data_IF_122595064019
#
_entry.id   IF_122595064019
#
_cell.length_a   1.000
_cell.length_b   1.000
_cell.length_c   1.000
_cell.angle_alpha   90.00
_cell.angle_beta   90.00
_cell.angle_gamma   90.00
#
_symmetry.space_group_name_H-M   'P 1'
#
loop_
_entity.id
_entity.type
_entity.pdbx_description
1 polymer ?
#
# COMPACT_ATOMS: atom_id res chain seq x y z
N UNK A 1 -20.66 7.07 -9.54
CA UNK A 1 -19.52 7.38 -8.80
C UNK A 1 -18.53 6.31 -8.90
N UNK A 2 -17.93 5.61 -9.77
CA UNK A 2 -16.53 4.57 -10.12
C UNK A 2 -15.80 4.87 -8.66
N UNK A 3 -15.76 3.61 -7.77
CA UNK A 3 -14.81 4.23 -6.78
C UNK A 3 -13.98 2.45 -7.13
N UNK A 4 -12.69 2.76 -7.08
CA UNK A 4 -11.49 1.77 -6.68
C UNK A 4 -11.06 1.04 -5.59
N UNK A 5 -11.78 0.05 -5.02
CA UNK A 5 -11.29 0.05 -3.56
C UNK A 5 -10.45 -0.65 -3.69
N UNK A 6 -9.22 -0.22 -3.19
CA UNK A 6 -7.61 -0.95 -3.02
C UNK A 6 -7.26 -1.49 -1.75
N UNK A 7 -6.21 -2.43 -1.75
CA UNK A 7 -5.99 -2.58 -0.09
C UNK A 7 -4.74 -3.23 0.02
N UNK A 8 -3.81 -2.73 0.51
CA UNK A 8 -1.77 -2.95 1.00
C UNK A 8 -1.69 -4.01 2.05
N UNK A 9 -1.84 -5.24 2.20
CA UNK A 9 -1.02 -5.87 3.44
C UNK A 9 -0.24 -6.86 3.00
N UNK A 10 0.57 -6.43 4.17
CA UNK A 10 1.76 -7.87 4.38
C UNK A 10 1.13 -8.98 5.11
N UNK A 11 0.88 -10.09 4.27
CA UNK A 11 0.78 -11.12 4.63
C UNK A 11 1.26 -12.25 5.84
N UNK A 12 3.03 -11.85 5.94
CA UNK A 12 3.73 -12.49 6.53
C UNK A 12 3.39 -14.66 5.85
N UNK A 13 3.11 -14.42 4.96
CA UNK A 13 2.46 -15.65 4.42
C UNK A 13 1.15 -15.74 3.95
N UNK A 14 0.72 -15.70 3.18
CA UNK A 14 -0.88 -15.73 2.95
C UNK A 14 -1.48 -17.14 2.46
N UNK A 15 -0.76 -18.28 2.54
CA UNK A 15 -1.37 -19.16 2.48
C UNK A 15 -2.27 -19.55 3.66
N UNK A 16 -1.89 -18.77 5.11
CA UNK A 16 -2.41 -19.32 6.28
C UNK A 16 -3.81 -18.81 6.27
N UNK A 17 -3.69 -17.60 5.80
CA UNK A 17 -4.75 -16.40 6.02
C UNK A 17 -5.47 -16.29 4.74
N UNK A 18 -6.30 -17.70 4.40
CA UNK A 18 -6.65 -17.90 2.62
C UNK A 18 -8.13 -17.58 3.40
N UNK A 19 -8.97 -18.16 3.77
CA UNK A 19 -10.43 -18.65 4.49
C UNK A 19 -10.68 -16.81 4.93
N UNK A 20 -9.89 -16.20 6.00
CA UNK A 20 -9.80 -14.99 6.41
C UNK A 20 -9.87 -13.90 5.18
N UNK A 21 -8.67 -13.91 4.28
CA UNK A 21 -8.81 -13.09 2.91
C UNK A 21 -9.74 -12.87 2.43
N UNK A 22 -10.81 -14.52 1.70
CA UNK A 22 -11.76 -14.42 1.37
C UNK A 22 -12.69 -13.42 1.96
N UNK A 23 -12.98 -13.95 2.94
CA UNK A 23 -14.10 -12.64 3.72
C UNK A 23 -13.65 -11.99 3.88
N UNK A 24 -12.47 -11.09 3.77
CA UNK A 24 -12.42 -9.29 3.64
C UNK A 24 -12.76 -9.04 2.45
N UNK A 25 -12.05 -9.44 1.54
CA UNK A 25 -12.58 -9.47 0.24
C UNK A 25 -13.43 -9.11 -0.61
N UNK A 26 -14.60 -9.98 0.49
CA UNK A 26 -15.86 -9.65 -0.02
C UNK A 26 -16.93 -8.96 0.99
N UNK A 27 -16.38 -8.54 2.20
CA UNK A 27 -16.86 -7.78 3.40
C UNK A 27 -16.64 -6.36 3.07
N UNK A 28 -14.98 -5.85 2.74
CA UNK A 28 -14.61 -4.61 2.26
C UNK A 28 -14.81 -4.37 0.79
N UNK A 29 -15.45 -5.72 0.21
CA UNK A 29 -15.81 -4.71 -1.31
C UNK A 29 -14.28 -4.73 -2.11
N UNK A 30 -13.20 -5.05 -2.05
CA UNK A 30 -12.03 -5.15 -2.86
C UNK A 30 -11.66 -5.04 -4.27
N UNK A 31 -11.58 -4.58 -4.57
CA UNK A 31 -11.48 -4.64 -6.15
C UNK A 31 -9.98 -4.90 -6.78
N UNK A 32 -8.96 -4.38 -5.69
CA UNK A 32 -7.64 -5.05 -6.01
C UNK A 32 -7.17 -5.44 -4.79
N UNK A 33 -6.34 -6.26 -4.34
CA UNK A 33 -5.27 -6.45 -3.12
C UNK A 33 -4.29 -6.53 -3.70
N UNK A 34 -3.24 -5.62 -3.03
CA UNK A 34 -1.39 -5.78 -3.30
C UNK A 34 -1.34 -6.28 -1.67
N UNK A 35 -0.82 -7.30 -2.08
CA UNK A 35 0.08 -8.10 -0.93
C UNK A 35 1.74 -8.06 -0.71
N UNK A 36 2.30 -8.35 0.32
CA UNK A 36 3.69 -8.09 0.29
C UNK A 36 3.84 -9.29 1.19
N UNK A 37 4.83 -10.30 1.78
CA UNK A 37 5.61 -11.13 2.05
C UNK A 37 4.19 -12.39 1.90
N UNK A 38 3.99 -12.99 0.63
CA UNK A 38 3.54 -13.81 0.15
C UNK A 38 3.90 -15.40 0.47
N UNK A 39 5.03 -15.50 0.97
CA UNK A 39 6.14 -17.12 0.99
C UNK A 39 5.04 -17.80 -0.40
N UNK A 40 4.99 -17.51 -1.24
CA UNK A 40 4.76 -18.26 -2.47
C UNK A 40 5.50 -18.77 -3.03
N UNK A 41 5.05 -20.45 -3.64
CA UNK A 41 6.79 -20.50 -4.69
C UNK A 41 5.94 -20.90 -6.15
N UNK A 42 6.76 -21.54 -7.15
CA UNK A 42 5.92 -22.26 -8.05
C UNK A 42 5.57 -23.37 -7.99
N UNK A 43 5.51 -23.76 -6.57
CA UNK A 43 4.76 -25.08 -6.51
C UNK A 43 3.45 -24.80 -5.51
N UNK A 44 3.28 -23.70 -5.14
CA UNK A 44 1.93 -23.20 -4.43
C UNK A 44 0.47 -22.82 -5.29
N UNK A 45 -0.31 -23.78 -5.12
CA UNK A 45 -1.30 -23.44 -5.92
C UNK A 45 -2.25 -22.53 -5.14
N UNK A 46 -2.15 -20.82 -5.13
CA UNK A 46 -2.83 -20.59 -4.51
C UNK A 46 -4.14 -19.36 -5.08
N UNK A 47 -5.36 -20.20 -5.31
CA UNK A 47 -6.49 -19.39 -5.44
C UNK A 47 -7.72 -18.95 -4.35
N UNK A 48 -8.22 -18.18 -4.99
CA UNK A 48 -9.07 -17.13 -4.75
C UNK A 48 -10.40 -17.00 -5.86
N UNK A 49 -11.54 -17.60 -5.53
CA UNK A 49 -12.41 -17.32 -6.78
C UNK A 49 -12.97 -15.82 -7.05
N UNK A 50 -13.39 -15.27 -8.22
CA UNK A 50 -13.57 -14.10 -8.80
C UNK A 50 -12.66 -13.64 -8.33
N UNK A 51 -11.03 -13.81 -8.41
CA UNK A 51 -10.38 -12.45 -8.73
C UNK A 51 -9.30 -13.67 -9.50
N UNK A 52 -8.11 -12.42 -10.17
CA UNK A 52 -7.10 -13.12 -11.09
C UNK A 52 -5.73 -12.56 -10.33
N UNK A 53 -4.97 -13.89 -9.89
CA UNK A 53 -3.57 -13.64 -9.06
C UNK A 53 -2.41 -13.36 -10.37
N UNK A 54 -1.71 -12.76 -9.84
CA UNK A 54 -0.08 -11.99 -10.90
C UNK A 54 0.63 -12.44 -9.17
N UNK A 55 1.51 -13.19 -9.58
CA UNK A 55 2.58 -13.23 -8.20
C UNK A 55 4.26 -12.88 -9.45
N UNK A 56 5.04 -11.67 -7.93
CA UNK A 56 6.47 -11.90 -8.05
C UNK A 56 6.94 -12.79 -7.01
N UNK A 57 7.35 -13.93 -7.00
CA UNK A 57 7.84 -14.89 -6.31
C UNK A 57 9.40 -14.75 -5.61
N UNK A 58 10.04 -15.20 -4.30
CA UNK A 58 11.44 -14.44 -4.46
C UNK A 58 12.05 -15.04 -5.55
N UNK A 59 13.83 -14.12 -5.65
CA UNK A 59 14.24 -14.59 -6.74
C UNK A 59 15.35 -15.95 -6.42
N UNK A 60 14.94 -16.24 -5.53
CA UNK A 60 15.48 -18.45 -4.78
C UNK A 60 14.67 -18.92 -4.63
N UNK A 61 13.89 -18.85 -5.50
CA UNK A 61 12.36 -19.81 -5.33
C UNK A 61 11.99 -20.23 -4.15
N UNK A 62 12.29 -19.90 -2.94
CA UNK A 62 11.71 -20.08 -1.67
C UNK A 62 10.73 -19.02 -0.98
N UNK A 63 9.63 -19.81 0.03
CA UNK A 63 9.03 -19.41 0.60
C UNK A 63 9.15 -18.75 1.85
N UNK A 64 10.16 -17.39 1.17
CA UNK A 64 10.09 -16.05 2.29
C UNK A 64 9.69 -14.88 1.38
N UNK A 65 9.74 -13.62 1.94
CA UNK A 65 9.32 -12.28 0.93
C UNK A 65 7.95 -13.02 -0.25
N UNK A 66 8.11 -12.38 -2.03
CA UNK A 66 6.95 -12.41 -2.75
C UNK A 66 6.41 -11.41 -2.61
N UNK A 67 6.18 -11.09 -3.60
CA UNK A 67 4.76 -10.33 -3.88
C UNK A 67 3.26 -10.85 -4.57
N UNK A 68 3.08 -10.04 -4.48
CA UNK A 68 1.69 -10.14 -5.27
C UNK A 68 0.11 -9.24 -5.20
N UNK A 69 -0.61 -9.14 -6.85
CA UNK A 69 -1.87 -8.51 -6.64
C UNK A 69 -3.05 -9.54 -7.16
N UNK A 70 -3.70 -9.66 -6.33
CA UNK A 70 -5.10 -10.06 -6.75
C UNK A 70 -5.84 -9.01 -6.85
N UNK A 71 -6.28 -9.25 -8.54
CA UNK A 71 -7.37 -8.07 -9.09
C UNK A 71 -8.86 -8.68 -9.55
N UNK A 72 -10.09 -8.49 -8.92
CA UNK A 72 -11.18 -8.69 -9.18
C UNK A 72 -11.51 -9.06 -10.48
N UNK A 73 -12.25 -9.94 -11.13
CA UNK A 73 -12.31 -10.61 -12.54
C UNK A 73 -13.30 -9.75 -13.20
N UNK A 74 -13.37 -8.80 -13.02
CA UNK A 74 -14.63 -7.50 -13.44
C UNK A 74 -13.76 -6.47 -14.59
N UNK A 75 -11.93 -6.47 -13.57
CA UNK A 75 -11.28 -5.31 -13.77
C UNK A 75 -10.69 -5.93 -15.33
N UNK A 76 -10.60 -4.93 -16.14
CA UNK A 76 -9.68 -5.59 -17.53
C UNK A 76 -8.56 -5.19 -17.22
N UNK A 77 -7.61 -6.05 -17.22
CA UNK A 77 -5.81 -5.75 -17.51
C UNK A 77 -4.99 -6.58 -17.58
N UNK A 78 -3.28 -6.33 -17.20
CA UNK A 78 -2.54 -7.19 -17.48
C UNK A 78 -1.36 -7.23 -17.06
N UNK A 79 -0.70 -7.92 -17.03
CA UNK A 79 0.54 -8.07 -16.02
C UNK A 79 1.65 -7.23 -16.73
N UNK A 80 2.57 -6.70 -15.97
CA UNK A 80 3.78 -5.90 -16.47
C UNK A 80 5.03 -6.80 -16.27
N UNK A 81 6.22 -6.69 -16.99
CA UNK A 81 7.32 -7.58 -16.41
C UNK A 81 7.41 -7.47 -14.75
N UNK A 82 7.69 -8.37 -14.12
CA UNK A 82 7.79 -8.79 -12.42
C UNK A 82 9.33 -7.97 -12.26
N UNK A 83 9.33 -7.43 -11.35
CA UNK A 83 10.83 -6.96 -10.67
C UNK A 83 11.03 -8.05 -9.54
N UNK A 84 11.99 -8.69 -9.61
CA UNK A 84 12.46 -9.71 -8.62
C UNK A 84 14.01 -9.48 -8.10
N UNK A 85 14.16 -8.58 -7.52
CA UNK A 85 15.31 -8.73 -7.12
C UNK A 85 15.56 -8.70 -5.51
N UNK A 86 16.88 -9.22 -4.81
CA UNK A 86 17.22 -9.12 -3.40
C UNK A 86 16.59 -8.03 -2.83
N UNK A 87 16.74 -6.79 -2.72
CA UNK A 87 16.72 -5.77 -2.33
C UNK A 87 15.16 -4.91 -2.59
N UNK A 88 14.22 -5.36 -4.05
CA UNK A 88 12.88 -4.56 -3.98
C UNK A 88 12.78 -6.00 -5.20
N UNK A 89 11.19 -6.21 -4.73
CA UNK A 89 10.27 -7.50 -4.60
C UNK A 89 8.84 -6.36 -5.38
N UNK A 90 8.44 -6.61 -6.45
CA UNK A 90 7.57 -6.05 -7.28
C UNK A 90 6.96 -7.12 -8.41
N UNK A 91 5.31 -6.96 -7.97
CA UNK A 91 4.32 -7.50 -8.94
C UNK A 91 3.18 -6.58 -9.15
N UNK A 92 3.35 -5.98 -10.44
CA UNK A 92 2.52 -5.01 -11.82
C UNK A 92 1.75 -5.36 -12.15
N UNK A 93 0.60 -4.79 -12.06
CA UNK A 93 -0.88 -4.89 -13.41
C UNK A 93 -0.92 -3.34 -13.84
N UNK A 94 -0.99 -3.66 -15.06
CA UNK A 94 -1.84 -2.04 -15.50
C UNK A 94 -3.05 -2.84 -15.60
N UNK A 95 -4.18 -1.35 -14.78
CA UNK A 95 -5.56 -1.58 -15.59
C UNK A 95 -5.94 -0.69 -16.37
N UNK A 96 -6.53 -1.34 -17.54
CA UNK A 96 -7.05 -0.26 -18.31
C UNK A 96 -8.26 0.83 -18.29
N UNK A 97 -7.92 2.15 -18.43
CA UNK A 97 -8.96 3.04 -18.40
C UNK A 97 -9.24 4.06 -19.13
N UNK A 98 -10.01 4.44 -19.52
CA UNK A 98 -10.61 5.58 -20.25
C UNK A 98 -9.69 6.20 -21.30
N UNK A 99 -8.63 6.83 -20.42
CA UNK A 99 -8.22 7.92 -20.94
C UNK A 99 -6.70 7.45 -20.53
N UNK A 100 -6.51 7.35 -19.89
CA UNK A 100 -4.81 6.66 -18.81
C UNK A 100 -4.71 5.34 -18.06
N UNK A 101 -3.86 4.31 -18.52
CA UNK A 101 -3.75 3.51 -17.81
C UNK A 101 -3.46 4.07 -16.39
N UNK A 102 -3.79 2.82 -15.29
CA UNK A 102 -3.37 2.95 -14.27
C UNK A 102 -2.24 1.63 -13.68
N UNK A 103 -0.98 1.95 -13.51
CA UNK A 103 -0.51 0.60 -13.05
C UNK A 103 -0.83 0.45 -11.28
N UNK A 104 -1.12 -0.69 -11.30
CA UNK A 104 -1.17 -0.90 -9.62
C UNK A 104 0.14 -2.15 -9.14
N UNK A 105 0.47 -1.38 -8.43
CA UNK A 105 2.21 -2.50 -7.65
C UNK A 105 2.29 -2.94 -6.20
N UNK A 106 2.20 -4.09 -5.92
CA UNK A 106 2.05 -4.59 -4.62
C UNK A 106 4.33 -4.38 -4.97
N UNK A 107 4.23 -3.74 -3.37
CA UNK A 107 6.07 -3.77 -3.11
C UNK A 107 6.14 -4.38 -2.02
N UNK A 108 7.78 -5.42 -1.88
CA UNK A 108 8.15 -5.94 -0.59
C UNK A 108 9.59 -5.05 -0.90
N UNK A 109 10.27 -4.68 0.41
CA UNK A 109 11.28 -3.79 0.59
C UNK A 109 11.81 -4.60 1.75
N UNK A 110 12.99 -5.93 1.43
CA UNK A 110 12.99 -6.29 2.77
C UNK A 110 14.15 -5.84 3.45
N UNK A 111 13.88 -5.88 4.97
CA UNK A 111 14.29 -4.31 6.23
C UNK A 111 16.29 -4.88 6.30
N UNK A 112 16.51 -5.62 5.86
CA UNK A 112 18.23 -5.78 5.89
C UNK A 112 19.11 -5.11 4.67
N UNK A 113 18.08 -4.94 3.36
CA UNK A 113 19.08 -4.47 2.33
C UNK A 113 18.63 -3.07 2.16
N UNK A 114 19.80 -2.19 1.95
CA UNK A 114 20.19 -0.66 1.53
C UNK A 114 19.62 -0.52 -0.03
N UNK A 115 18.63 0.59 -0.22
CA UNK A 115 18.43 0.93 -1.32
C UNK A 115 18.70 2.46 -1.33
N UNK A 116 19.48 3.15 -2.21
CA UNK A 116 19.72 4.32 -2.97
C UNK A 116 18.67 5.16 -3.20
N UNK A 117 18.55 6.16 -2.97
CA UNK A 117 17.61 7.48 -4.06
C UNK A 117 17.66 6.69 -5.40
N UNK A 118 19.14 6.98 -5.99
CA UNK A 118 19.03 6.28 -7.54
C UNK A 118 17.88 5.60 -8.26
N UNK A 119 17.93 3.92 -7.24
CA UNK A 119 17.01 2.65 -7.50
C UNK A 119 15.96 2.86 -7.33
N UNK A 120 15.66 3.74 -5.93
CA UNK A 120 13.79 4.09 -6.05
C UNK A 120 13.48 4.77 -7.31
N UNK A 121 14.27 5.61 -7.21
CA UNK A 121 14.31 6.63 -8.77
C UNK A 121 13.75 5.45 -9.73
N UNK A 122 15.21 4.94 -10.05
CA UNK A 122 15.07 4.04 -11.20
C UNK A 122 13.93 3.14 -11.85
N UNK A 123 13.33 1.95 -10.11
CA UNK A 123 12.81 1.48 -10.02
C UNK A 123 11.04 2.41 -10.74
N UNK A 124 10.74 3.63 -9.84
CA UNK A 124 9.79 4.35 -9.79
C UNK A 124 9.23 4.61 -11.57
N UNK A 125 10.47 4.80 -12.35
CA UNK A 125 10.59 5.43 -13.72
C UNK A 125 9.82 3.73 -14.15
N UNK A 126 10.33 2.95 -14.24
CA UNK A 126 9.95 1.98 -14.78
C UNK A 126 8.40 1.32 -14.62
N UNK A 127 7.63 2.05 -13.82
CA UNK A 127 6.03 1.49 -13.73
C UNK A 127 5.13 2.65 -14.35
N UNK A 128 5.73 3.61 -15.15
CA UNK A 128 5.40 4.81 -15.98
C UNK A 128 4.65 5.56 -15.54
N UNK A 129 4.04 5.84 -16.14
CA UNK A 129 3.51 7.85 -15.96
C UNK A 129 2.23 7.94 -15.47
N UNK A 130 1.63 6.68 -14.71
CA UNK A 130 0.66 6.71 -13.74
C UNK A 130 0.33 5.73 -12.80
N UNK A 131 0.50 5.67 -11.17
CA UNK A 131 0.82 4.54 -10.52
C UNK A 131 0.55 5.10 -9.20
N UNK A 132 -0.01 3.55 -9.04
CA UNK A 132 -0.21 3.38 -7.22
C UNK A 132 0.93 2.01 -6.87
N UNK A 133 2.13 1.98 -6.18
CA UNK A 133 3.02 1.70 -5.36
C UNK A 133 2.44 1.37 -4.08
N UNK A 134 2.24 0.30 -3.86
CA UNK A 134 1.81 0.21 -2.60
C UNK A 134 2.55 -1.33 -2.06
N UNK A 135 2.48 -0.96 -0.07
CA UNK A 135 3.49 -2.47 0.06
C UNK A 135 4.09 -1.85 1.49
N UNK A 136 4.95 -3.25 2.12
CA UNK A 136 5.92 -2.68 2.85
C UNK A 136 6.99 -2.92 2.54
N UNK A 137 7.20 -1.01 2.62
CA UNK A 137 8.40 -0.62 2.41
C UNK A 137 9.98 -0.79 3.58
N UNK A 138 9.67 -1.34 4.55
CA UNK A 138 10.21 -1.20 6.09
C UNK A 138 11.24 -0.29 5.99
N UNK A 139 10.72 0.99 5.39
CA UNK A 139 11.10 2.45 5.12
C UNK A 139 10.30 3.40 6.15
N UNK A 140 11.47 3.79 7.16
CA UNK A 140 11.06 4.63 8.39
C UNK A 140 11.66 6.17 7.95
N UNK A 141 10.18 7.01 8.03
CA UNK A 141 10.42 8.38 8.14
C UNK A 141 9.05 9.21 8.21
N UNK A 142 9.41 9.86 9.15
CA UNK A 142 8.32 11.02 9.86
C UNK A 142 7.35 11.79 8.44
N UNK A 143 7.69 11.69 7.29
CA UNK A 143 7.11 12.55 6.16
C UNK A 143 5.84 11.30 5.97
N UNK A 144 5.60 10.22 5.80
CA UNK A 144 4.55 9.20 5.62
C UNK A 144 4.10 8.79 7.25
N UNK A 145 4.34 9.31 8.72
CA UNK A 145 3.50 9.43 9.63
C UNK A 145 4.56 8.21 10.45
N UNK A 146 5.86 7.59 9.92
CA UNK A 146 6.52 6.48 10.63
C UNK A 146 7.29 7.57 11.90
N UNK A 147 7.60 6.77 13.33
CA UNK A 147 8.08 7.70 14.73
C UNK A 147 9.10 7.68 14.28
N UNK A 148 10.14 6.88 13.47
CA UNK A 148 11.66 7.23 13.12
C UNK A 148 12.04 6.85 11.79
N UNK A 149 12.92 7.38 11.32
CA UNK A 149 13.58 7.70 10.64
C UNK A 149 15.03 6.54 10.40
N UNK A 150 14.45 5.45 9.55
CA UNK A 150 15.83 4.94 9.25
C UNK A 150 16.34 5.25 7.86
N UNK A 151 17.22 4.87 7.55
CA UNK A 151 18.61 5.14 6.12
C UNK A 151 17.86 4.42 4.88
N UNK A 152 17.01 3.43 4.88
CA UNK A 152 16.32 3.54 3.31
C UNK A 152 15.08 4.53 3.72
N UNK A 153 14.00 4.85 4.65
CA UNK A 153 13.58 5.91 4.83
C UNK A 153 13.43 7.20 4.08
N UNK A 154 14.99 7.41 4.92
CA UNK A 154 16.00 8.77 3.96
C UNK A 154 15.96 8.90 2.22
N UNK A 155 16.32 7.04 2.36
CA UNK A 155 16.23 7.33 0.84
C UNK A 155 15.62 7.56 0.02
N UNK A 156 14.38 6.84 0.42
CA UNK A 156 13.12 6.86 -0.14
C UNK A 156 12.59 8.10 -0.39
N UNK A 157 12.27 9.30 0.96
CA UNK A 157 12.26 10.84 1.13
C UNK A 157 12.69 11.16 -0.11
N UNK A 158 14.15 11.36 -0.33
CA UNK A 158 14.81 11.86 -0.91
C UNK A 158 14.05 11.89 -2.69
N UNK A 159 14.19 10.43 -2.62
CA UNK A 159 13.35 10.16 -3.95
C UNK A 159 11.72 10.59 -4.38
N UNK A 160 11.08 10.87 -3.28
CA UNK A 160 9.88 11.46 -3.08
C UNK A 160 10.13 12.68 -3.58
N UNK A 161 10.51 13.49 -2.62
CA UNK A 161 10.69 15.16 -2.68
C UNK A 161 11.32 15.60 -3.62
N UNK A 162 12.24 15.00 -4.64
CA UNK A 162 12.71 15.49 -5.97
C UNK A 162 11.44 15.97 -7.01
N UNK A 163 11.19 17.37 -7.41
CA UNK A 163 9.83 17.60 -8.02
C UNK A 163 10.18 17.10 -9.30
N UNK A 164 11.45 17.08 -9.71
CA UNK A 164 11.15 15.99 -10.87
C UNK A 164 11.07 14.59 -11.22
N UNK A 165 10.84 14.05 -9.71
CA UNK A 165 10.14 12.52 -10.02
C UNK A 165 8.53 12.48 -10.23
N UNK A 166 8.11 13.71 -9.86
CA UNK A 166 6.87 14.18 -9.62
C UNK A 166 5.99 12.96 -8.80
N UNK A 167 6.58 12.78 -7.85
CA UNK A 167 5.94 10.94 -6.72
C UNK A 167 5.21 12.02 -5.45
N UNK A 168 4.42 11.70 -4.74
CA UNK A 168 3.52 12.19 -3.78
C UNK A 168 3.65 11.13 -2.71
N UNK A 169 2.77 10.45 -1.78
CA UNK A 169 2.52 9.46 -0.53
C UNK A 169 1.18 9.78 -0.32
N UNK A 170 0.64 8.26 -0.43
CA UNK A 170 -0.54 7.85 0.24
C UNK A 170 -0.45 7.17 1.47
N UNK A 171 -0.46 7.75 2.70
CA UNK A 171 -0.33 6.73 3.89
C UNK A 171 -1.75 7.16 5.19
N UNK A 172 -2.04 5.95 5.84
CA UNK A 172 -3.30 5.78 6.54
C UNK A 172 -2.81 7.02 7.98
N UNK A 173 -1.16 7.34 7.87
CA UNK A 173 -1.24 8.51 9.20
C UNK A 173 -0.71 7.35 10.35
N UNK A 174 -1.38 6.27 10.78
CA UNK A 174 -1.56 5.27 12.03
C UNK A 174 -0.61 4.45 11.43
N UNK A 175 0.11 3.62 12.83
CA UNK A 175 0.59 2.15 12.78
C UNK A 175 -0.09 1.71 12.25
N UNK A 176 1.16 0.73 10.80
CA UNK A 176 0.68 -0.73 10.47
C UNK A 176 1.71 -1.50 10.98
N UNK A 177 2.69 -1.61 11.48
CA UNK A 177 3.23 -3.02 12.43
C UNK A 177 3.17 -2.55 13.31
N UNK A 178 3.04 -4.16 13.90
CA UNK A 178 3.12 -4.65 15.55
C UNK A 178 3.85 -5.80 16.04
N UNK A 179 4.70 -5.70 16.06
CA UNK A 179 6.15 -6.36 16.90
C UNK A 179 5.32 -7.08 17.77
N UNK A 180 5.95 -8.30 17.66
CA UNK A 180 5.80 -9.41 18.84
C UNK A 180 6.62 -9.23 19.78
N UNK A 181 7.43 -8.41 20.10
CA UNK A 181 8.27 -8.05 21.13
C UNK A 181 7.78 -6.98 22.12
N UNK A 182 7.34 -7.32 22.71
CA UNK A 182 6.87 -5.92 24.48
C UNK A 182 7.04 -5.02 24.09
N UNK A 183 9.04 -4.91 23.90
CA UNK A 183 9.63 -3.80 24.42
C UNK A 183 9.76 -2.51 22.79
N UNK A 184 9.03 -3.73 21.69
CA UNK A 184 9.04 -2.89 20.44
C UNK A 184 7.71 -1.86 20.61
N UNK A 185 7.57 -0.70 19.78
CA UNK A 185 6.21 -0.11 19.95
C UNK A 185 6.50 -0.01 18.71
N UNK A 186 5.11 0.02 18.29
CA UNK A 186 4.00 -0.06 16.60
C UNK A 186 4.48 1.13 16.10
N UNK A 187 5.02 1.33 14.84
CA UNK A 187 5.44 1.58 13.69
C UNK A 187 4.61 2.01 12.22
N UNK A 188 4.85 2.21 10.93
CA UNK A 188 4.34 2.96 9.85
C UNK A 188 5.09 2.53 8.82
N UNK A 189 4.99 1.68 8.17
CA UNK A 189 5.54 1.10 7.46
C UNK A 189 5.31 0.54 6.00
N UNK A 190 3.91 0.13 5.86
CA UNK A 190 3.13 -0.13 4.71
C UNK A 190 2.05 1.13 4.16
N UNK A 191 2.30 1.64 2.83
CA UNK A 191 1.99 3.06 2.94
C UNK A 191 2.06 2.60 1.28
N UNK A 192 1.46 3.19 0.35
CA UNK A 192 1.85 3.79 -0.66
C UNK A 192 2.84 4.69 -1.67
N UNK A 193 3.28 5.20 -2.50
CA UNK A 193 3.58 6.32 -3.35
C UNK A 193 3.05 6.17 -4.48
N UNK A 194 2.63 7.60 -5.26
CA UNK A 194 1.93 7.76 -6.22
C UNK A 194 2.39 8.26 -7.24
N UNK A 195 2.25 8.17 -8.24
CA UNK A 195 2.02 9.15 -9.56
C UNK A 195 1.22 9.20 -10.42
N UNK A 196 1.05 10.96 -10.66
CA UNK A 196 0.14 11.51 -11.34
C UNK A 196 -1.59 11.35 -10.77
N UNK A 197 -1.69 11.00 -9.44
CA UNK A 197 -2.68 10.83 -8.87
C UNK A 197 -2.99 12.06 -8.09
N UNK A 198 -3.91 12.93 -8.39
CA UNK A 198 -4.67 13.34 -7.38
C UNK A 198 -4.87 13.06 -6.56
N UNK A 199 -4.48 14.04 -5.79
CA UNK A 199 -4.54 14.23 -3.58
C UNK A 199 -6.21 14.24 -3.79
N UNK A 200 -7.08 14.96 -4.09
CA UNK A 200 -8.57 15.13 -3.70
C UNK A 200 -9.36 13.85 -4.66
N UNK A 201 -8.75 13.15 -4.78
CA UNK A 201 -9.36 11.60 -5.83
C UNK A 201 -8.60 10.26 -4.55
N UNK A 202 -7.64 10.55 -3.91
CA UNK A 202 -7.31 9.19 -2.82
C UNK A 202 -7.01 9.55 -1.44
N UNK A 203 -7.79 8.22 -0.94
CA UNK A 203 -7.78 8.76 0.59
C UNK A 203 -7.61 7.34 1.16
N UNK A 204 -6.92 7.08 2.10
CA UNK A 204 -6.18 5.95 2.85
C UNK A 204 -6.47 5.89 4.17
N UNK A 205 -7.03 4.69 4.63
CA UNK A 205 -6.95 4.18 6.56
C UNK A 205 -6.31 3.17 6.74
N UNK A 206 -6.14 2.72 8.08
CA UNK A 206 -6.05 1.23 8.05
C UNK A 206 -7.45 0.83 9.07
N UNK A 207 -7.63 -0.64 9.21
CA UNK A 207 -8.46 -1.14 9.96
C UNK A 207 -7.72 -2.54 10.61
N UNK A 208 -8.20 -3.06 11.56
CA UNK A 208 -7.47 -4.42 12.04
C UNK A 208 -8.18 -5.35 12.31
N UNK A 209 -8.18 -5.79 10.90
CA UNK A 209 -9.02 -6.52 10.08
C UNK A 209 -7.54 -7.57 9.31
N UNK A 210 -8.12 -9.06 9.09
CA UNK A 210 -6.78 -9.84 8.80
C UNK A 210 -5.92 -10.16 10.28
N UNK A 211 -5.53 -11.49 10.33
CA UNK A 211 -4.44 -12.12 11.23
C UNK A 211 -2.76 -11.93 11.25
N UNK A 212 -2.55 -10.94 10.45
CA UNK A 212 -0.64 -10.90 10.09
C UNK A 212 -0.53 -9.82 11.45
N UNK A 213 0.77 -9.69 11.48
CA UNK A 213 1.94 -8.91 12.53
C UNK A 213 1.97 -7.20 11.74
N UNK A 214 0.65 -7.38 10.46
CA UNK A 214 0.24 -5.42 10.01
C UNK A 214 -0.75 -5.80 9.70
N UNK A 215 -1.48 -4.58 9.69
CA UNK A 215 -2.72 -4.13 9.41
C UNK A 215 -2.61 -3.84 8.07
N UNK A 216 -3.81 -4.12 7.65
CA UNK A 216 -4.24 -3.79 6.07
C UNK A 216 -4.21 -2.39 5.68
N UNK A 217 -3.67 -1.50 4.99
CA UNK A 217 -4.31 -0.57 4.75
C UNK A 217 -5.54 -0.39 3.62
N UNK A 218 -6.64 0.34 4.05
CA UNK A 218 -7.44 0.94 2.69
C UNK A 218 -7.33 1.51 1.97
N UNK A 219 -7.42 2.04 0.50
CA UNK A 219 -7.16 2.94 -0.49
C UNK A 219 -8.21 3.07 -1.25
N UNK A 220 -9.30 4.38 -1.14
CA UNK A 220 -10.08 4.72 -2.14
C UNK A 220 -9.42 5.42 -3.04
N UNK A 221 -9.84 5.49 -4.61
CA UNK A 221 -9.40 5.94 -5.48
C UNK A 221 -11.00 6.15 -6.52
N UNK A 222 -10.99 7.26 -6.65
CA UNK A 222 -12.35 8.02 -7.20
C UNK A 222 -11.90 8.61 -8.43
N UNK A 223 -13.19 8.42 -9.45
CA UNK A 223 -12.86 8.98 -10.65
C UNK A 223 -13.22 10.32 -10.75
N UNK A 224 -13.92 11.09 -9.29
CA UNK A 224 -14.52 12.81 -9.39
C UNK A 224 -13.81 12.47 -7.71
N UNK A 225 -13.33 14.10 -7.84
CA UNK A 225 -13.36 14.38 -5.76
C UNK A 225 -14.37 14.01 -5.11
N UNK A 226 -13.99 13.40 -3.84
CA UNK A 226 -14.65 13.11 -3.09
C UNK A 226 -15.14 14.65 -1.93
N UNK A 227 -16.22 15.25 -2.30
CA UNK A 227 -17.32 16.10 -1.33
C UNK A 227 -17.05 15.56 0.18
N UNK A 228 -15.48 15.50 0.88
CA UNK A 228 -15.35 15.42 2.49
C UNK A 228 -15.87 16.32 2.99
N UNK A 229 -17.04 15.83 3.42
CA UNK A 229 -18.16 16.44 4.49
C UNK A 229 -17.19 17.20 5.85
N UNK A 230 -16.99 17.81 5.82
CA UNK A 230 -16.53 18.71 7.54
C UNK A 230 -16.59 17.80 8.45
N UNK A 231 -15.55 17.22 9.12
CA UNK A 231 -15.74 16.83 9.89
C UNK A 231 -16.86 17.60 10.78
N UNK A 232 -17.67 16.91 11.59
CA UNK A 232 -18.89 17.50 12.54
C UNK A 232 -17.67 17.74 13.95
N UNK A 233 -17.84 18.66 14.05
CA UNK A 233 -16.94 19.37 15.09
C UNK A 233 -17.90 19.82 16.51
N UNK A 234 -18.41 19.56 17.20
CA UNK A 234 -19.34 20.44 18.52
C UNK A 234 -18.74 21.46 18.80
N UNK A 235 -17.68 22.02 17.85
CA UNK A 235 -17.00 23.84 17.72
C UNK A 235 -16.41 24.27 17.58
N UNK A 236 -16.49 25.30 17.21
CA UNK A 236 -16.14 26.34 16.00
C UNK A 236 -14.95 27.42 17.08
N UNK A 237 -14.25 28.00 16.19
CA UNK A 237 -13.18 29.11 16.12
C UNK A 237 -14.00 29.98 17.02
N UNK A 238 -14.93 29.73 16.98
CA UNK A 238 -16.38 31.07 17.65
C UNK A 238 -16.48 30.60 19.02
N UNK A 239 -16.45 28.94 18.86
CA UNK A 239 -16.76 28.70 20.27
C UNK A 239 -16.24 29.48 21.43
N UNK A 240 -16.94 30.54 22.44
CA UNK A 240 -16.89 30.98 23.67
C UNK A 240 -16.47 29.95 24.98
N UNK A 241 -15.03 29.32 24.97
CA UNK A 241 -14.89 28.84 26.14
C UNK A 241 -14.38 29.24 27.56
N UNK A 242 -14.55 30.33 27.48
CA UNK A 242 -15.01 31.37 28.91
C UNK A 242 -16.15 30.81 29.47
N UNK A 243 -17.46 31.47 28.62
CA UNK A 243 -18.60 30.97 28.89
C UNK A 243 -19.15 29.86 29.74
N UNK A 244 -18.40 28.26 28.47
CA UNK A 244 -18.87 27.24 28.84
C UNK A 244 -18.23 26.75 30.28
N UNK A 245 -17.10 27.55 31.06
CA UNK A 245 -16.53 27.19 32.15
C UNK A 245 -17.01 28.03 33.94
N UNK A 246 -18.31 28.64 33.36
CA UNK A 246 -18.80 29.42 34.56
C UNK A 246 -20.59 28.10 34.81
N UNK A 247 -20.42 27.39 34.24
CA UNK A 247 -21.24 26.09 34.44
C UNK A 247 -20.08 24.90 34.83
#
# INVERSE_FOLDING_TARGET
>A
MSILNICIWNANGVNQHKLELIRFLTEKNIDVMLISETHLTNKNNFFIAGYRLHVTNHPDGKAHGGTAVLVRNRLNHHALEPHATAQLQATTISLKNRGSDLNLTAIYCPPRFKITDCEFKDFFGTLGPRFLAGGDYNAKHMYWGSRLINPKGRQLYYTIINKHNNLDIISPGKPTYWPSDRNKIPDLIDFAVVKNIDRSLITADTCTDLSSDHSPVLIKLCEQPMIVEPKVSLTTHKTNWLKYRKY
#
